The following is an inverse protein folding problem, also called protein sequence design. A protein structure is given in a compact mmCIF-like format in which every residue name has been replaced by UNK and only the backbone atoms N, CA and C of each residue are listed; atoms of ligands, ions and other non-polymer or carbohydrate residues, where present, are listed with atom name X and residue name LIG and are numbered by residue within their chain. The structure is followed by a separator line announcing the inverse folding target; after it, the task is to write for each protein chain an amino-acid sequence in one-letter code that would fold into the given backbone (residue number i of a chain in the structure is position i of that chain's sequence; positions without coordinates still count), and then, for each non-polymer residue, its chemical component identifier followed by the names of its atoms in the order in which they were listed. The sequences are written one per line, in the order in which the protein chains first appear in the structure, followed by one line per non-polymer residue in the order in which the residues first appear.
data_IF_650793893579
#
_entry.id   IF_650793893579
#
_cell.length_a   1.000
_cell.length_b   1.000
_cell.length_c   1.000
_cell.angle_alpha   90.00
_cell.angle_beta   90.00
_cell.angle_gamma   90.00
#
_symmetry.space_group_name_H-M   'P 1'
#
loop_
_entity.id
_entity.type
_entity.pdbx_description
1 polymer ?
#
# COMPACT_ATOMS: atom_id res chain seq x y z
N UNK A 1 -1.27 45.04 -31.04
CA UNK A 1 -2.47 45.26 -29.87
C UNK A 1 -3.44 44.06 -29.88
N UNK A 2 -3.00 43.63 -28.44
CA UNK A 2 -4.19 42.32 -28.43
C UNK A 2 -4.46 42.41 -27.23
N UNK A 3 -6.12 42.29 -27.20
CA UNK A 3 -6.77 42.44 -26.48
C UNK A 3 -6.97 41.00 -25.62
N UNK A 4 -6.51 41.30 -24.41
CA UNK A 4 -6.91 39.89 -23.35
C UNK A 4 -8.28 39.86 -22.71
N UNK A 5 -9.07 39.61 -23.26
CA UNK A 5 -10.64 39.52 -22.38
C UNK A 5 -10.81 38.63 -21.94
N UNK A 6 -9.58 37.87 -21.08
CA UNK A 6 -10.26 36.91 -19.93
C UNK A 6 -10.57 37.28 -18.45
N UNK A 7 -11.95 37.08 -18.13
CA UNK A 7 -12.39 37.58 -17.18
C UNK A 7 -11.76 37.03 -16.00
N UNK A 8 -12.25 37.32 -14.52
CA UNK A 8 -11.69 36.71 -13.55
C UNK A 8 -11.90 35.60 -13.05
N UNK A 9 -10.80 34.41 -12.47
CA UNK A 9 -11.42 33.16 -12.29
C UNK A 9 -11.95 33.03 -11.47
N UNK A 10 -12.99 32.77 -11.30
CA UNK A 10 -13.52 32.08 -10.61
C UNK A 10 -13.57 30.37 -9.66
N UNK A 11 -13.80 30.27 -8.74
CA UNK A 11 -13.93 28.72 -8.00
C UNK A 11 -15.10 28.20 -8.64
N UNK A 12 -15.46 27.32 -9.43
CA UNK A 12 -16.74 26.64 -9.54
C UNK A 12 -17.73 26.07 -8.60
N UNK A 13 -17.17 26.16 -7.30
CA UNK A 13 -17.90 25.39 -6.57
C UNK A 13 -17.96 26.50 -5.22
N UNK A 14 -17.53 27.76 -5.27
CA UNK A 14 -17.67 28.54 -4.13
C UNK A 14 -17.62 30.00 -4.44
N UNK A 15 -18.09 30.17 -5.96
CA UNK A 15 -17.87 31.43 -6.36
C UNK A 15 -16.73 32.59 -5.98
N UNK A 16 -15.90 32.24 -5.35
CA UNK A 16 -14.60 32.72 -4.35
C UNK A 16 -13.62 33.30 -5.75
N UNK A 17 -13.77 34.43 -5.62
CA UNK A 17 -12.53 35.09 -6.90
C UNK A 17 -11.71 34.77 -6.25
N UNK A 18 -10.64 34.25 -7.16
CA UNK A 18 -9.12 33.47 -6.92
C UNK A 18 -8.26 34.71 -7.47
N UNK A 19 -8.18 36.12 -5.99
CA UNK A 19 -7.26 37.21 -6.32
C UNK A 19 -5.98 36.41 -6.27
N UNK A 20 -5.22 36.58 -7.79
CA UNK A 20 -3.95 36.90 -7.95
C UNK A 20 -3.24 37.52 -7.49
N UNK A 21 -2.61 37.23 -6.09
CA UNK A 21 -1.89 37.96 -5.34
C UNK A 21 -0.63 39.02 -6.34
N UNK A 22 -0.60 39.66 -6.86
CA UNK A 22 0.02 40.12 -7.78
C UNK A 22 0.69 41.30 -7.02
N UNK A 23 1.84 41.44 -6.24
CA UNK A 23 2.94 42.08 -5.63
C UNK A 23 2.83 42.16 -4.51
N UNK A 24 4.15 41.09 -4.53
CA UNK A 24 5.08 41.25 -2.77
C UNK A 24 6.22 40.27 -3.15
N UNK A 25 7.16 41.76 -3.76
CA UNK A 25 8.90 40.93 -3.86
C UNK A 25 8.83 41.23 -2.42
N UNK A 26 9.61 40.00 -1.89
CA UNK A 26 10.02 39.53 -0.43
C UNK A 26 9.71 38.30 -0.20
N UNK A 27 11.02 37.37 0.15
CA UNK A 27 11.13 35.95 0.60
C UNK A 27 10.79 34.98 -0.07
N UNK A 28 11.81 34.27 -1.09
CA UNK A 28 11.56 33.51 -1.49
C UNK A 28 11.80 32.09 -0.63
N UNK A 29 10.93 32.12 0.35
CA UNK A 29 10.36 31.00 1.16
C UNK A 29 10.61 29.91 0.15
N UNK A 30 11.60 29.30 -0.44
CA UNK A 30 12.09 27.84 -0.78
C UNK A 30 10.96 26.79 -0.04
N UNK A 31 10.06 26.38 -1.29
CA UNK A 31 8.97 25.04 -0.64
C UNK A 31 9.95 24.37 0.11
N UNK A 32 9.64 24.15 1.36
CA UNK A 32 9.84 23.54 2.57
C UNK A 32 9.30 22.29 2.29
N UNK A 33 10.04 21.32 1.31
CA UNK A 33 9.30 20.18 1.38
C UNK A 33 9.35 19.90 2.58
N UNK A 34 7.94 19.25 3.30
CA UNK A 34 7.61 19.07 4.24
C UNK A 34 8.16 17.19 4.17
N UNK A 35 9.50 17.21 4.11
CA UNK A 35 10.07 15.93 4.44
C UNK A 35 10.27 16.08 5.54
N UNK A 36 9.07 15.53 6.21
CA UNK A 36 8.96 14.60 7.69
C UNK A 36 10.78 14.03 7.90
N UNK A 37 11.49 14.76 8.31
CA UNK A 37 12.43 13.62 8.93
C UNK A 37 12.48 13.15 9.61
N UNK A 38 12.65 11.80 9.08
CA UNK A 38 12.55 10.36 9.46
C UNK A 38 13.34 10.36 10.72
N UNK A 39 14.64 10.78 11.16
CA UNK A 39 15.46 11.14 12.33
C UNK A 39 14.59 11.45 13.64
N UNK A 40 13.92 12.07 13.43
CA UNK A 40 13.27 12.41 14.83
C UNK A 40 12.34 11.29 15.32
N UNK A 41 11.73 10.17 14.44
CA UNK A 41 11.39 8.72 14.79
C UNK A 41 12.17 8.26 15.42
N UNK A 42 13.37 7.86 15.49
CA UNK A 42 14.21 6.86 15.73
C UNK A 42 14.58 7.20 17.19
N UNK A 43 14.67 8.73 17.78
CA UNK A 43 15.26 8.77 18.98
C UNK A 43 14.22 9.06 20.13
N UNK A 44 12.57 8.85 19.69
CA UNK A 44 12.08 8.80 20.75
C UNK A 44 11.46 7.16 21.09
N UNK A 45 12.09 6.49 19.84
CA UNK A 45 11.54 4.72 19.76
C UNK A 45 13.01 4.03 21.19
N UNK A 46 13.91 4.53 20.55
CA UNK A 46 15.03 4.10 21.77
C UNK A 46 14.78 3.81 23.25
N UNK A 47 14.50 5.25 23.37
CA UNK A 47 14.27 5.69 24.75
C UNK A 47 13.23 5.00 25.41
N UNK A 48 11.89 4.26 25.15
CA UNK A 48 10.81 3.90 25.17
C UNK A 48 10.23 2.38 25.45
N UNK A 49 11.41 1.97 24.61
CA UNK A 49 11.71 0.21 24.18
C UNK A 49 12.12 -0.54 25.37
N UNK A 50 12.88 0.47 26.13
CA UNK A 50 13.97 -0.08 27.30
C UNK A 50 13.21 -0.15 28.38
N UNK A 51 12.00 0.28 28.94
CA UNK A 51 11.09 -0.39 29.93
C UNK A 51 10.19 -1.17 29.57
N UNK A 52 10.86 -2.89 29.86
CA UNK A 52 9.99 -3.91 30.57
C UNK A 52 8.64 -4.23 29.99
N UNK A 53 8.49 -4.56 28.50
CA UNK A 53 8.39 -5.18 27.43
C UNK A 53 8.73 -6.68 28.16
N UNK A 54 8.13 -7.73 28.99
CA UNK A 54 7.94 -8.67 29.27
C UNK A 54 8.45 -9.89 28.34
N UNK A 55 9.78 -10.85 28.23
CA UNK A 55 9.81 -11.27 27.55
C UNK A 55 9.01 -12.19 26.91
N UNK A 56 8.41 -12.20 25.80
CA UNK A 56 7.20 -12.93 24.60
C UNK A 56 8.09 -14.17 24.45
N UNK A 57 7.16 -15.06 25.13
CA UNK A 57 7.12 -16.35 25.15
C UNK A 57 7.57 -16.29 23.43
N UNK A 58 8.25 -16.97 22.77
CA UNK A 58 8.78 -17.35 21.34
C UNK A 58 7.46 -17.81 20.92
N UNK A 59 6.84 -19.17 21.72
CA UNK A 59 6.19 -20.09 21.31
C UNK A 59 4.67 -19.55 21.33
N UNK A 60 4.29 -18.35 21.72
CA UNK A 60 2.98 -17.27 22.29
C UNK A 60 3.22 -15.96 20.58
N UNK A 61 4.33 -15.95 20.32
CA UNK A 61 4.48 -15.21 19.07
C UNK A 61 4.11 -16.07 18.10
N UNK A 62 4.84 -17.14 18.11
CA UNK A 62 4.40 -18.43 16.84
C UNK A 62 3.03 -18.62 17.00
N UNK A 63 2.10 -18.84 17.85
CA UNK A 63 1.15 -18.62 17.85
C UNK A 63 0.12 -17.84 17.50
N UNK A 64 0.36 -16.49 17.67
CA UNK A 64 0.04 -14.80 16.90
C UNK A 64 0.02 -15.33 15.82
N UNK A 65 1.18 -15.72 15.31
CA UNK A 65 1.47 -15.38 13.65
C UNK A 65 0.94 -16.63 12.80
N UNK A 66 0.41 -17.75 13.42
CA UNK A 66 -0.29 -19.24 13.09
C UNK A 66 -2.25 -18.36 13.12
N UNK A 67 -1.96 -17.82 13.81
CA UNK A 67 -3.79 -16.93 13.89
C UNK A 67 -4.06 -15.84 13.14
N UNK A 68 -2.93 -15.12 12.78
CA UNK A 68 -3.07 -14.55 12.07
C UNK A 68 -3.26 -15.06 10.70
N UNK A 69 -2.31 -15.98 10.44
CA UNK A 69 -2.40 -16.59 9.01
C UNK A 69 -3.47 -17.14 8.91
N UNK A 70 -4.09 -17.70 9.84
CA UNK A 70 -5.43 -18.30 9.36
C UNK A 70 -6.65 -17.23 9.57
N UNK A 71 -6.44 -15.93 9.94
CA UNK A 71 -7.63 -14.91 9.93
C UNK A 71 -7.33 -14.23 8.42
N UNK A 72 -6.39 -14.24 8.09
CA UNK A 72 -5.77 -14.02 6.97
C UNK A 72 -6.12 -15.21 5.60
N UNK A 73 -6.12 -16.35 5.70
CA UNK A 73 -6.33 -17.22 4.97
C UNK A 73 -8.36 -16.99 4.72
N UNK A 74 -9.22 -16.77 6.11
CA UNK A 74 -10.59 -16.88 6.02
C UNK A 74 -10.85 -15.49 5.52
N UNK A 75 -10.30 -14.46 5.75
CA UNK A 75 -10.49 -13.19 5.14
C UNK A 75 -10.79 -13.37 3.76
N UNK A 76 -9.50 -13.96 3.11
CA UNK A 76 -9.39 -14.00 1.51
C UNK A 76 -10.44 -14.57 0.64
N UNK A 77 -10.92 -15.59 1.60
CA UNK A 77 -12.29 -17.17 0.84
C UNK A 77 -13.54 -15.92 1.39
N UNK A 78 -13.89 -14.86 1.96
CA UNK A 78 -15.27 -14.36 1.89
C UNK A 78 -15.58 -13.47 0.79
N UNK A 79 -14.77 -12.82 0.37
CA UNK A 79 -14.86 -11.51 -0.53
C UNK A 79 -15.40 -12.24 -2.48
N UNK A 80 -15.26 -13.28 -2.27
CA UNK A 80 -15.48 -13.74 -4.04
C UNK A 80 -16.46 -14.42 -4.64
N UNK A 81 -17.33 -14.41 -3.75
CA UNK A 81 -18.84 -14.96 -4.05
C UNK A 81 -20.04 -14.06 -3.89
N UNK A 82 -20.81 -13.54 -4.28
CA UNK A 82 -22.13 -12.53 -4.20
C UNK A 82 -22.00 -11.17 -4.37
N UNK A 83 -21.06 -10.48 -5.80
CA UNK A 83 -21.84 -9.58 -6.31
C UNK A 83 -22.49 -10.26 -7.35
N UNK A 84 -23.40 -11.30 -7.42
CA UNK A 84 -24.41 -11.21 -8.22
C UNK A 84 -25.52 -10.42 -8.22
N UNK A 85 -25.26 -9.50 -8.39
CA UNK A 85 -26.59 -8.57 -8.93
C UNK A 85 -27.65 -9.53 -8.94
N UNK A 86 -28.96 -9.67 -8.76
CA UNK A 86 -29.74 -10.42 -9.06
C UNK A 86 -30.67 -10.36 -9.97
N UNK A 87 -30.53 -10.71 -11.13
CA UNK A 87 -31.34 -10.97 -12.44
C UNK A 87 -32.56 -10.43 -11.95
N UNK A 88 -33.00 -9.41 -12.04
CA UNK A 88 -34.82 -9.14 -11.82
C UNK A 88 -35.28 -9.47 -13.05
N UNK A 89 -35.96 -10.08 -13.46
CA UNK A 89 -37.14 -10.05 -14.38
C UNK A 89 -37.74 -8.90 -14.84
N UNK A 90 -37.34 -7.73 -15.48
CA UNK A 90 -38.14 -6.78 -15.60
C UNK A 90 -38.31 -6.24 -17.57
N UNK A 91 -39.76 -7.12 -17.99
CA UNK A 91 -40.18 -6.83 -18.51
C UNK A 91 -39.71 -5.73 -19.81
N UNK A 92 -39.88 -6.39 -21.11
CA UNK A 92 -39.15 -6.15 -22.18
C UNK A 92 -40.30 -4.85 -23.09
N UNK A 93 -40.08 -4.24 -23.15
CA UNK A 93 -40.46 -2.76 -23.83
C UNK A 93 -39.21 -2.22 -24.33
N UNK A 94 -39.23 -2.03 -26.08
CA UNK A 94 -37.88 -1.64 -26.89
C UNK A 94 -37.86 -0.99 -26.85
N UNK A 95 -36.64 -0.34 -26.27
CA UNK A 95 -35.74 0.92 -26.61
C UNK A 95 -33.96 0.60 -27.41
N UNK A 96 -33.27 1.27 -28.27
CA UNK A 96 -32.22 0.72 -28.72
C UNK A 96 -31.36 0.45 -27.98
N UNK A 97 -30.84 -0.33 -27.58
CA UNK A 97 -29.39 -0.94 -26.59
C UNK A 97 -28.09 -0.13 -27.13
N UNK A 98 -28.06 0.37 -26.31
CA UNK A 98 -26.57 1.17 -26.38
C UNK A 98 -25.65 0.02 -25.51
N UNK A 99 -25.16 -1.00 -25.82
CA UNK A 99 -24.54 -1.47 -25.19
C UNK A 99 -23.45 -1.54 -23.81
N UNK A 100 -23.43 -1.54 -22.94
CA UNK A 100 -22.70 -1.01 -21.77
C UNK A 100 -21.04 -1.10 -22.05
N UNK A 101 -20.15 -0.83 -21.92
CA UNK A 101 -19.32 -1.02 -22.08
C UNK A 101 -18.26 -2.10 -21.06
N UNK A 102 -18.23 -3.22 -21.84
CA UNK A 102 -18.07 -4.45 -21.34
C UNK A 102 -16.30 -4.21 -20.88
N UNK A 103 -16.10 -3.75 -19.58
CA UNK A 103 -14.34 -3.61 -18.64
C UNK A 103 -14.20 -4.69 -18.49
N UNK A 104 -13.39 -5.47 -19.25
CA UNK A 104 -12.67 -6.53 -19.53
C UNK A 104 -11.07 -6.40 -18.45
N UNK A 105 -11.53 -6.42 -17.10
CA UNK A 105 -10.71 -5.87 -15.79
C UNK A 105 -9.99 -7.22 -15.79
N UNK A 106 -9.10 -7.12 -16.68
CA UNK A 106 -7.78 -8.19 -16.46
C UNK A 106 -7.16 -8.26 -15.05
N UNK A 107 -7.54 -8.81 -14.19
CA UNK A 107 -7.13 -9.23 -13.28
C UNK A 107 -6.10 -9.85 -13.71
N UNK A 108 -4.41 -9.54 -13.82
CA UNK A 108 -3.61 -10.19 -13.71
C UNK A 108 -3.22 -10.72 -12.13
N UNK A 109 -3.87 -11.81 -12.42
CA UNK A 109 -3.75 -12.75 -10.68
C UNK A 109 -2.46 -12.68 -10.73
N UNK A 110 -1.71 -12.06 -9.34
CA UNK A 110 -0.30 -12.15 -8.96
C UNK A 110 0.52 -13.45 -9.41
N UNK A 111 0.87 -13.68 -10.12
CA UNK A 111 1.74 -15.14 -10.23
C UNK A 111 1.86 -15.81 -9.09
N UNK A 112 0.93 -17.27 -8.88
CA UNK A 112 1.56 -17.48 -7.12
C UNK A 112 2.53 -17.79 -7.07
N UNK A 113 2.94 -18.01 -5.62
CA UNK A 113 4.77 -18.19 -5.11
C UNK A 113 5.15 -19.02 -5.95
N UNK A 114 6.30 -18.48 -6.86
CA UNK A 114 6.34 -20.16 -7.74
C UNK A 114 7.87 -19.82 -7.36
N UNK A 115 8.33 -20.86 -6.56
CA UNK A 115 9.73 -21.93 -5.93
C UNK A 115 10.28 -21.13 -6.33
N UNK A 116 10.68 -19.82 -5.67
CA UNK A 116 11.95 -18.82 -5.40
C UNK A 116 12.27 -19.16 -3.57
N UNK A 117 11.95 -20.37 -3.68
CA UNK A 117 12.26 -20.93 -1.79
C UNK A 117 13.93 -21.36 -2.10
N UNK A 118 14.63 -22.25 -3.27
CA UNK A 118 15.31 -22.59 -3.14
C UNK A 118 16.87 -21.64 -3.03
N UNK A 119 16.38 -20.59 -4.08
CA UNK A 119 17.82 -19.26 -4.03
C UNK A 119 18.08 -18.46 -2.50
N UNK A 120 16.53 -18.97 -2.20
CA UNK A 120 16.84 -18.04 -0.91
C UNK A 120 17.86 -18.81 0.19
N UNK A 121 17.60 -20.28 0.03
CA UNK A 121 18.75 -21.22 1.33
C UNK A 121 19.83 -21.02 0.87
N UNK A 122 20.27 -21.12 -0.37
CA UNK A 122 21.83 -21.13 -0.25
C UNK A 122 22.56 -19.97 -0.26
N UNK A 123 21.99 -18.92 -0.25
CA UNK A 123 22.13 -17.75 -0.10
C UNK A 123 22.84 -17.44 1.53
N UNK A 124 21.06 -17.94 2.61
CA UNK A 124 21.84 -17.92 3.62
C UNK A 124 22.74 -18.68 4.02
N UNK A 125 22.72 -19.79 3.68
CA UNK A 125 24.23 -20.51 3.94
C UNK A 125 25.29 -20.02 3.47
N UNK A 126 25.74 -19.05 2.44
CA UNK A 126 26.42 -18.71 2.31
C UNK A 126 27.41 -17.55 3.11
N UNK A 127 26.45 -17.03 3.74
CA UNK A 127 26.01 -15.83 4.28
C UNK A 127 26.77 -16.64 5.57
N UNK A 128 25.86 -17.38 6.36
CA UNK A 128 26.06 -18.13 7.81
C UNK A 128 27.90 -18.65 7.57
N UNK A 129 28.07 -18.94 6.62
CA UNK A 129 29.24 -19.65 6.53
C UNK A 129 30.27 -18.99 6.56
N UNK A 130 30.41 -17.43 5.92
CA UNK A 130 31.02 -16.67 5.79
C UNK A 130 31.05 -15.86 7.10
N UNK A 131 29.92 -15.98 8.12
CA UNK A 131 30.65 -15.25 9.52
C UNK A 131 31.02 -16.24 10.25
N UNK A 132 30.74 -17.61 9.94
CA UNK A 132 31.42 -18.90 10.91
C UNK A 132 32.65 -19.01 10.64
N UNK A 133 33.20 -18.85 9.73
CA UNK A 133 34.68 -18.91 9.34
C UNK A 133 35.18 -17.15 9.68
N UNK A 134 34.76 -16.22 10.19
CA UNK A 134 35.44 -15.26 10.61
C UNK A 134 35.25 -15.38 12.06
N UNK A 135 34.36 -15.65 12.74
CA UNK A 135 34.22 -15.93 14.57
C UNK A 135 35.27 -17.21 14.67
N UNK A 136 35.30 -18.06 13.38
CA UNK A 136 35.94 -19.36 13.98
C UNK A 136 38.02 -18.70 13.75
N UNK A 137 38.17 -17.50 12.87
CA UNK A 137 39.32 -17.08 12.91
C UNK A 137 39.63 -16.03 13.65
N UNK A 138 39.17 -15.28 14.39
CA UNK A 138 39.00 -14.43 15.54
C UNK A 138 39.34 -15.70 16.57
N UNK A 139 38.56 -16.28 16.87
CA UNK A 139 38.83 -17.15 18.13
C UNK A 139 40.19 -17.96 18.27
N UNK A 140 40.64 -18.11 17.17
CA UNK A 140 42.17 -18.96 16.83
C UNK A 140 43.18 -17.83 16.80
N UNK A 141 42.81 -16.53 16.93
CA UNK A 141 43.96 -15.04 17.11
C UNK A 141 43.83 -14.98 18.33
N UNK A 142 42.69 -15.08 19.39
CA UNK A 142 42.94 -14.72 20.45
C UNK A 142 43.39 -15.89 21.30
N UNK A 143 43.23 -17.19 20.79
CA UNK A 143 44.29 -18.34 21.12
C UNK A 143 44.95 -18.10 21.18
N UNK A 144 45.70 -17.92 20.00
CA UNK A 144 46.86 -17.57 19.34
C UNK A 144 47.92 -16.66 20.68
N UNK A 145 47.65 -15.27 20.85
CA UNK A 145 47.55 -14.35 21.58
C UNK A 145 47.61 -15.18 23.20
N UNK A 146 46.66 -15.48 23.69
CA UNK A 146 46.49 -16.16 25.00
C UNK A 146 47.97 -17.16 25.53
N UNK A 147 48.55 -17.95 24.10
CA UNK A 147 49.22 -18.87 24.58
C UNK A 147 50.94 -18.46 24.24
N UNK A 148 51.09 -17.54 23.26
CA UNK A 148 52.57 -17.32 22.83
C UNK A 148 53.14 -18.00 22.34
N UNK A 149 52.31 -18.72 20.96
CA UNK A 149 52.80 -19.58 20.26
C UNK A 149 53.04 -19.12 18.92
N UNK A 150 54.80 -18.65 18.30
CA UNK A 150 54.99 -17.89 17.21
C UNK A 150 54.90 -18.60 15.72
N UNK A 151 55.14 -19.49 16.25
CA UNK A 151 54.72 -20.65 14.37
C UNK A 151 53.23 -20.43 14.19
N UNK A 152 51.92 -20.10 14.83
CA UNK A 152 50.83 -20.14 14.24
C UNK A 152 50.82 -18.73 14.22
N UNK A 153 50.86 -17.53 14.38
CA UNK A 153 50.97 -16.35 13.87
C UNK A 153 50.94 -16.50 12.19
N UNK A 154 51.69 -17.57 11.69
CA UNK A 154 51.33 -16.84 9.96
C UNK A 154 50.29 -17.81 9.53
N UNK A 155 49.33 -18.85 9.99
CA UNK A 155 48.24 -19.37 9.95
C UNK A 155 46.89 -18.40 10.42
N UNK A 156 47.00 -17.73 11.72
CA UNK A 156 46.33 -16.89 11.65
C UNK A 156 46.00 -15.70 11.14
N UNK A 157 47.40 -15.11 10.77
CA UNK A 157 47.10 -13.79 9.73
C UNK A 157 46.49 -14.53 8.18
N UNK A 158 46.86 -15.46 7.73
CA UNK A 158 46.50 -15.91 6.24
C UNK A 158 44.94 -16.48 6.50
N UNK A 159 44.73 -16.72 7.70
CA UNK A 159 43.26 -17.10 7.74
C UNK A 159 42.26 -15.64 7.98
N UNK A 160 42.99 -14.66 8.85
CA UNK A 160 42.29 -13.78 8.41
C UNK A 160 41.98 -12.58 7.01
N UNK A 161 43.06 -12.37 6.30
CA UNK A 161 43.09 -12.10 5.44
C UNK A 161 41.85 -13.16 4.14
N UNK A 162 41.99 -14.10 4.42
CA UNK A 162 41.12 -14.93 3.36
C UNK A 162 39.28 -15.06 3.99
N UNK A 163 39.34 -14.44 5.48
CA UNK A 163 37.83 -14.69 5.75
C UNK A 163 37.50 -12.93 5.76
N UNK A 164 38.78 -11.87 5.77
CA UNK A 164 37.98 -10.54 5.06
C UNK A 164 37.67 -10.48 3.30
N UNK A 165 38.80 -11.42 3.16
CA UNK A 165 37.95 -11.49 1.41
C UNK A 165 36.55 -12.04 0.95
N UNK A 166 36.48 -13.13 1.63
CA UNK A 166 35.38 -13.78 1.72
C UNK A 166 34.15 -12.91 2.42
N UNK A 167 33.89 -12.09 3.19
CA UNK A 167 33.42 -11.51 4.04
C UNK A 167 33.01 -10.09 2.63
N UNK A 168 33.67 -9.37 2.27
CA UNK A 168 34.15 -8.20 1.05
C UNK A 168 32.56 -8.72 -0.10
N UNK A 169 33.39 -10.02 -0.44
CA UNK A 169 32.73 -10.88 -1.60
C UNK A 169 31.18 -10.86 -1.37
N UNK A 170 31.65 -11.51 0.00
CA UNK A 170 29.42 -11.79 0.33
C UNK A 170 28.93 -10.86 0.03
N UNK A 171 29.27 -9.56 1.21
CA UNK A 171 28.88 -7.93 0.83
C UNK A 171 28.36 -7.40 -0.19
N UNK A 172 29.69 -8.04 -1.28
CA UNK A 172 29.12 -7.26 -3.21
C UNK A 172 27.89 -7.75 -3.39
N UNK A 173 28.33 -9.08 -3.11
CA UNK A 173 26.88 -10.22 -3.98
C UNK A 173 25.60 -9.66 -3.16
N UNK A 174 25.05 -9.42 -1.94
CA UNK A 174 24.20 -8.93 -1.43
C UNK A 174 23.41 -7.73 -1.81
N UNK A 175 24.93 -7.14 -1.92
CA UNK A 175 24.51 -5.46 -2.24
C UNK A 175 24.11 -5.87 -3.83
N UNK A 176 24.68 -6.20 -4.97
CA UNK A 176 24.12 -6.24 -6.32
C UNK A 176 22.47 -6.93 -6.08
N UNK A 177 22.39 -7.99 -5.14
CA UNK A 177 21.12 -8.86 -5.01
C UNK A 177 20.22 -7.45 -4.63
N UNK A 178 20.70 -6.98 -3.48
CA UNK A 178 19.41 -6.27 -2.90
C UNK A 178 18.94 -4.88 -3.90
N UNK A 179 20.10 -4.14 -4.54
CA UNK A 179 19.88 -3.40 -5.64
C UNK A 179 19.10 -4.25 -6.93
N UNK A 180 19.14 -5.37 -7.58
CA UNK A 180 18.20 -6.11 -8.11
C UNK A 180 16.67 -6.28 -7.83
N UNK A 181 16.22 -6.60 -6.66
CA UNK A 181 15.28 -6.98 -6.01
C UNK A 181 14.60 -5.44 -5.80
N UNK A 182 15.70 -4.25 -5.07
CA UNK A 182 15.09 -2.65 -4.83
C UNK A 182 14.05 -2.13 -6.94
N UNK A 183 14.82 -2.72 -7.50
CA UNK A 183 14.66 -2.71 -9.24
C UNK A 183 13.10 -3.22 -9.39
N UNK A 184 13.04 -4.20 -8.89
CA UNK A 184 12.37 -5.31 -8.96
C UNK A 184 10.58 -4.77 -8.21
N UNK A 185 11.17 -4.38 -6.89
CA UNK A 185 9.45 -3.61 -5.95
C UNK A 185 9.57 -2.65 -6.79
N UNK A 186 10.09 -1.31 -7.33
CA UNK A 186 9.80 -0.32 -7.64
C UNK A 186 9.20 -0.60 -9.60
N UNK A 187 9.57 -1.15 -9.88
CA UNK A 187 8.96 -1.57 -10.90
C UNK A 187 7.12 -2.21 -10.66
N UNK A 188 7.09 -2.58 -9.40
CA UNK A 188 5.95 -3.46 -9.18
C UNK A 188 5.22 -1.71 -8.51
N UNK A 189 5.76 -1.02 -7.61
CA UNK A 189 5.20 -0.01 -7.46
C UNK A 189 4.70 1.25 -8.63
N UNK A 190 5.52 0.64 -9.56
CA UNK A 190 4.90 1.62 -10.97
C UNK A 190 4.04 1.28 -11.82
N UNK A 191 3.72 -0.46 -11.32
CA UNK A 191 2.63 -1.02 -11.89
C UNK A 191 1.19 -0.70 -11.01
N UNK A 192 1.27 -0.42 -9.35
CA UNK A 192 0.35 -0.24 -8.61
C UNK A 192 0.03 1.16 -8.85
N UNK A 193 0.91 2.01 -9.27
CA UNK A 193 0.52 3.50 -9.45
C UNK A 193 -0.47 3.57 -10.70
N UNK A 194 -0.26 3.17 -11.86
CA UNK A 194 -0.85 2.95 -13.07
C UNK A 194 -2.26 2.32 -12.40
N UNK A 195 -2.27 1.42 -11.86
CA UNK A 195 -3.84 0.90 -11.37
C UNK A 195 -4.31 1.49 -10.52
N UNK A 196 -3.54 2.58 -9.51
CA UNK A 196 -4.71 3.61 -9.05
C UNK A 196 -4.96 4.48 -10.23
N UNK A 197 -4.41 5.29 -10.89
CA UNK A 197 -4.68 5.90 -12.23
C UNK A 197 -5.59 5.60 -12.68
N UNK A 198 -5.64 4.83 -13.18
CA UNK A 198 -6.97 3.92 -13.84
C UNK A 198 -8.15 3.59 -12.93
N UNK A 199 -8.14 3.36 -11.59
CA UNK A 199 -8.83 3.10 -11.07
C UNK A 199 -9.49 4.58 -10.79
N UNK A 200 -8.71 5.42 -10.59
CA UNK A 200 -8.97 7.03 -10.47
C UNK A 200 -9.94 7.66 -11.56
N UNK A 201 -9.59 7.34 -13.07
CA UNK A 201 -10.28 7.65 -14.03
C UNK A 201 -11.64 6.90 -14.32
N UNK A 202 -11.32 5.44 -13.80
CA UNK A 202 -12.87 4.75 -14.05
C UNK A 202 -13.49 5.54 -12.72
N UNK A 203 -13.65 5.54 -11.51
CA UNK A 203 -14.25 6.18 -10.76
C UNK A 203 -14.52 7.56 -11.27
N UNK A 204 -14.06 8.26 -11.51
CA UNK A 204 -14.54 9.78 -12.63
C UNK A 204 -15.10 9.74 -12.91
N UNK A 205 -15.32 8.84 -14.51
CA UNK A 205 -16.11 8.32 -15.55
C UNK A 205 -17.69 8.06 -14.64
N UNK A 206 -17.39 7.27 -13.66
CA UNK A 206 -18.68 6.59 -13.41
C UNK A 206 -19.26 7.44 -12.15
N UNK A 207 -18.83 8.62 -11.52
CA UNK A 207 -19.32 9.59 -10.91
C UNK A 207 -20.43 10.74 -11.84
N UNK A 208 -19.36 11.04 -13.38
CA UNK A 208 -19.86 11.69 -13.79
C UNK A 208 -21.42 11.11 -14.62
N UNK A 209 -21.02 9.38 -14.94
CA UNK A 209 -22.37 8.97 -15.26
C UNK A 209 -23.46 8.62 -14.73
N UNK A 210 -23.03 8.54 -12.93
CA UNK A 210 -24.13 8.50 -12.16
C UNK A 210 -24.81 10.21 -11.61
N UNK A 211 -24.20 11.13 -11.40
CA UNK A 211 -24.38 12.07 -11.52
C UNK A 211 -25.11 12.28 -12.64
N UNK A 212 -24.73 12.40 -13.88
CA UNK A 212 -26.15 12.48 -15.16
C UNK A 212 -27.07 11.55 -15.05
N UNK A 213 -26.75 10.12 -14.68
CA UNK A 213 -28.54 9.83 -14.78
C UNK A 213 -29.59 9.95 -13.47
N UNK A 214 -28.71 10.19 -12.69
CA UNK A 214 -29.28 10.25 -11.22
C UNK A 214 -30.00 11.40 -11.00
N UNK A 215 -28.75 12.91 -11.51
CA UNK A 215 -29.76 13.96 -12.05
C UNK A 215 -30.52 14.33 -12.92
N UNK A 216 -30.64 13.41 -13.77
CA UNK A 216 -31.60 13.04 -14.91
C UNK A 216 -33.14 12.60 -14.73
N UNK A 217 -32.73 11.48 -13.62
CA UNK A 217 -33.94 10.84 -13.05
C UNK A 217 -34.69 11.76 -11.72
N UNK A 218 -33.77 12.58 -10.69
CA UNK A 218 -34.25 13.82 -9.95
C UNK A 218 -34.82 14.91 -10.68
N UNK A 219 -34.44 15.59 -11.74
CA UNK A 219 -34.92 16.20 -12.14
C UNK A 219 -36.33 16.34 -13.15
N UNK A 220 -36.50 14.88 -13.75
CA UNK A 220 -37.84 14.37 -13.80
C UNK A 220 -38.92 14.31 -13.12
N UNK A 221 -38.47 13.48 -11.96
CA UNK A 221 -38.75 13.30 -10.62
C UNK A 221 -39.40 14.82 -10.05
N UNK A 222 -38.23 16.16 -9.77
CA UNK A 222 -39.08 16.94 -9.18
C UNK A 222 -39.91 17.81 -10.23
N UNK A 223 -39.79 17.68 -11.77
CA UNK A 223 -40.75 18.17 -12.87
C UNK A 223 -42.09 17.36 -12.33
N UNK A 224 -42.34 16.55 -11.92
CA UNK A 224 -43.44 15.15 -12.22
C UNK A 224 -43.61 15.21 -10.68
N UNK A 225 -43.45 15.08 -9.43
CA UNK A 225 -43.92 14.62 -8.50
C UNK A 225 -43.91 16.04 -7.54
N UNK A 226 -44.95 16.14 -6.83
CA UNK A 226 -44.98 17.05 -5.82
C UNK A 226 -44.63 16.87 -4.81
N UNK A 227 -43.55 17.84 -3.82
CA UNK A 227 -42.40 17.27 -2.79
C UNK A 227 -43.25 17.02 -1.40
N UNK A 228 -44.69 17.13 -1.53
CA UNK A 228 -45.69 16.49 -0.61
C UNK A 228 -45.68 14.82 -0.73
N UNK A 229 -45.23 14.41 -2.05
CA UNK A 229 -45.54 12.68 -2.16
C UNK A 229 -43.82 12.26 -1.61
N UNK A 230 -42.92 13.08 -1.85
CA UNK A 230 -41.57 12.20 -1.57
C UNK A 230 -41.49 12.29 -0.01
N UNK A 231 -42.11 13.61 0.54
CA UNK A 231 -42.45 13.64 2.12
C UNK A 231 -43.27 12.73 2.52
N UNK A 232 -44.14 11.87 1.77
CA UNK A 232 -45.10 10.55 2.42
C UNK A 232 -44.37 9.78 2.19
N UNK A 233 -43.57 9.68 1.32
CA UNK A 233 -42.95 8.21 0.57
C UNK A 233 -41.64 8.25 1.97
N UNK A 234 -41.02 9.22 2.28
CA UNK A 234 -39.65 8.56 3.31
C UNK A 234 -40.46 8.68 4.90
N UNK A 235 -41.41 9.41 4.64
CA UNK A 235 -42.19 8.78 6.49
C UNK A 235 -42.86 7.39 6.25
N UNK A 236 -43.32 6.90 5.23
CA UNK A 236 -43.93 5.32 4.57
C UNK A 236 -42.86 5.22 5.25
N UNK A 237 -41.33 4.94 4.66
CA UNK A 237 -40.26 4.44 4.89
C UNK A 237 -39.61 4.29 6.49
N UNK A 238 -39.75 5.41 7.04
CA UNK A 238 -39.78 5.40 8.31
C UNK A 238 -40.13 4.71 9.10
N UNK A 239 -41.30 5.03 9.11
CA UNK A 239 -42.71 4.25 9.99
C UNK A 239 -42.35 2.54 9.70
N UNK A 240 -42.10 2.65 8.11
CA UNK A 240 -41.72 0.69 8.26
C UNK A 240 -41.28 0.60 8.53
N UNK A 241 -39.48 1.18 8.97
CA UNK A 241 -38.38 0.78 9.64
C UNK A 241 -38.17 0.68 11.26
N UNK A 242 -39.29 1.61 11.47
CA UNK A 242 -39.69 1.50 12.95
C UNK A 242 -40.48 0.44 13.33
N UNK A 243 -41.42 0.59 12.81
CA UNK A 243 -41.92 -0.92 13.78
C UNK A 243 -41.01 -2.11 12.84
N UNK A 244 -40.50 -2.17 12.51
CA UNK A 244 -39.14 -3.43 12.08
C UNK A 244 -38.34 -3.79 13.28
N UNK A 245 -38.22 -2.68 13.92
CA UNK A 245 -37.10 -1.93 14.99
C UNK A 245 -37.89 -3.01 16.72
N UNK A 246 -39.36 -2.13 16.62
CA UNK A 246 -40.18 -2.92 17.16
C UNK A 246 -40.52 -4.07 17.86
N UNK A 247 -40.53 -4.56 16.32
CA UNK A 247 -40.61 -6.22 16.19
C UNK A 247 -39.45 -7.39 17.01
N UNK A 248 -38.27 -6.27 16.97
CA UNK A 248 -36.91 -7.46 16.75
C UNK A 248 -36.48 -6.99 18.38
N UNK A 249 -37.68 -6.49 19.16
CA UNK A 249 -36.79 -6.28 20.47
C UNK A 249 -37.69 -7.37 21.58
#
# INVERSE_FOLDING_TARGET
MVRSAQGPLLCSQCEHEVVRQSGSTSQRTRPADTGISLDSFDEIQVAAEQELSPPINELEREQTCQRLKQIGRRLRSTYRHELELGNSPVFRDAAPQLLPPRVKATYQRPAGPSEQGSASWMISLLVFSGVAVFGLGLCLLAWSLAFQLPAQWQWGLTATIAAEGSLILGLSWMAVRLWRNSRRVNRQLDGVDRQLTEIQELAGSLVGHQVSSSQQYYSHFSQAASPHMLVANLRGQIDQLADRIAINR
#
